data_IF_272715155894
#
_entry.id   IF_272715155894
#
_cell.length_a   1.000
_cell.length_b   1.000
_cell.length_c   1.000
_cell.angle_alpha   90.00
_cell.angle_beta   90.00
_cell.angle_gamma   90.00
#
_symmetry.space_group_name_H-M   'P 1'
#
loop_
_entity.id
_entity.type
_entity.pdbx_description
1 polymer ?
#
# COMPACT_ATOMS: atom_id res chain seq x y z
N UNK A 1 -15.73 -0.20 19.81
CA UNK A 1 -15.01 0.34 18.41
C UNK A 1 -14.94 -1.39 17.53
N UNK A 2 -15.33 -1.27 16.30
CA UNK A 2 -15.10 -2.59 15.33
C UNK A 2 -13.72 -2.62 15.15
N UNK A 3 -13.04 -3.98 14.49
CA UNK A 3 -11.94 -4.30 13.53
C UNK A 3 -11.90 -2.81 12.47
N UNK A 4 -13.10 -2.49 11.80
CA UNK A 4 -12.72 -2.04 10.67
C UNK A 4 -12.32 -0.51 11.57
N UNK A 5 -12.87 0.23 12.30
CA UNK A 5 -12.52 1.58 13.12
C UNK A 5 -11.50 1.65 13.91
N UNK A 6 -10.99 0.40 14.00
CA UNK A 6 -9.69 0.38 15.08
C UNK A 6 -8.55 0.75 13.56
N UNK A 7 -8.59 0.40 12.54
CA UNK A 7 -7.95 0.14 11.08
C UNK A 7 -7.40 1.19 10.75
N UNK A 8 -9.07 1.77 10.35
CA UNK A 8 -8.86 3.16 9.31
C UNK A 8 -8.45 4.26 10.90
N UNK A 9 -7.91 4.16 11.78
CA UNK A 9 -6.96 5.13 12.70
C UNK A 9 -5.28 4.56 12.98
N UNK A 10 -5.41 3.73 12.15
CA UNK A 10 -3.85 2.90 12.29
C UNK A 10 -3.30 3.03 10.49
N UNK A 11 -3.90 3.16 9.60
CA UNK A 11 -3.74 3.12 8.15
C UNK A 11 -3.48 5.05 7.70
N UNK A 12 -2.42 5.74 7.38
CA UNK A 12 -2.72 6.68 7.25
C UNK A 12 -3.48 7.33 6.19
N UNK A 13 -4.05 6.63 5.62
CA UNK A 13 -4.73 6.68 4.49
C UNK A 13 -6.93 6.60 4.42
N UNK A 14 -6.61 5.82 6.07
CA UNK A 14 -7.60 6.05 6.74
C UNK A 14 -8.87 4.67 6.19
N UNK A 15 -8.53 4.07 5.06
CA UNK A 15 -9.26 3.02 4.62
C UNK A 15 -8.75 1.66 5.98
N UNK A 16 -10.16 1.02 5.91
CA UNK A 16 -10.52 0.20 6.99
C UNK A 16 -9.00 -1.33 6.56
N UNK A 17 -9.13 -1.61 5.56
CA UNK A 17 -7.88 -2.12 4.64
C UNK A 17 -7.84 -2.03 3.62
N UNK A 18 -6.36 -2.95 2.99
CA UNK A 18 -6.37 -2.44 1.72
C UNK A 18 -6.90 -3.83 0.76
N UNK A 19 -7.85 -3.40 -0.40
CA UNK A 19 -8.36 -3.79 -1.09
C UNK A 19 -7.53 -4.58 -2.17
N UNK A 20 -7.70 -5.55 -3.21
CA UNK A 20 -6.77 -5.82 -4.35
C UNK A 20 -7.10 -4.84 -5.62
N UNK A 21 -7.55 -3.82 -5.48
CA UNK A 21 -8.09 -2.71 -6.07
C UNK A 21 -7.17 -1.78 -6.04
N UNK A 22 -6.59 -1.77 -4.82
CA UNK A 22 -5.93 -0.90 -4.63
C UNK A 22 -4.32 -1.11 -4.80
N UNK A 23 -4.23 -2.77 -5.27
CA UNK A 23 -2.87 -2.55 -4.89
C UNK A 23 -2.39 -2.70 -6.14
N UNK A 24 -3.70 -3.17 -7.29
CA UNK A 24 -3.31 -4.10 -8.29
C UNK A 24 -2.59 -2.35 -9.71
N UNK A 25 -3.30 -1.12 -9.09
CA UNK A 25 -2.50 -0.26 -10.31
C UNK A 25 -0.94 -0.15 -9.91
N UNK A 26 -0.68 -0.12 -8.78
CA UNK A 26 0.85 -0.23 -8.64
C UNK A 26 1.54 -1.46 -9.24
N UNK A 27 0.99 -2.67 -9.51
CA UNK A 27 1.58 -3.82 -10.51
C UNK A 27 1.43 -3.63 -11.44
N UNK A 28 0.30 -2.86 -12.07
CA UNK A 28 -0.05 -2.62 -13.61
C UNK A 28 1.17 -1.21 -14.09
N UNK A 29 1.17 -0.33 -12.84
CA UNK A 29 2.70 0.69 -13.63
C UNK A 29 3.70 0.02 -13.75
N UNK A 30 3.89 -1.51 -12.18
CA UNK A 30 5.79 -1.96 -12.40
C UNK A 30 5.53 -2.65 -13.81
N UNK A 31 4.13 -3.30 -14.21
CA UNK A 31 4.77 -4.22 -16.09
C UNK A 31 4.59 -2.91 -17.16
N UNK A 32 4.52 -1.98 -16.61
CA UNK A 32 4.40 -1.25 -17.73
C UNK A 32 5.95 0.18 -18.51
N UNK A 33 6.05 0.25 -19.24
CA UNK A 33 7.36 0.66 -19.43
C UNK A 33 8.06 1.76 -19.08
N UNK A 34 6.35 2.38 -17.85
CA UNK A 34 6.79 3.75 -17.25
C UNK A 34 7.97 3.31 -16.86
N UNK A 35 8.06 2.22 -16.18
CA UNK A 35 8.58 0.98 -14.81
C UNK A 35 10.42 0.69 -15.57
N UNK A 36 10.38 0.71 -16.90
CA UNK A 36 11.54 0.05 -17.15
C UNK A 36 13.31 -0.45 -16.49
N UNK A 37 13.10 1.05 -15.71
CA UNK A 37 14.42 1.15 -14.91
C UNK A 37 14.42 0.64 -13.36
N UNK A 38 13.02 -0.05 -12.97
CA UNK A 38 13.12 -0.42 -11.92
C UNK A 38 12.97 -2.08 -11.57
N UNK A 39 13.61 -2.67 -10.55
CA UNK A 39 14.38 -3.86 -10.11
C UNK A 39 15.04 -3.73 -8.84
N UNK A 40 14.96 -5.37 -8.79
CA UNK A 40 15.45 -5.06 -7.34
C UNK A 40 15.23 -4.79 -6.02
N UNK A 41 13.74 -4.35 -6.48
CA UNK A 41 13.77 -3.49 -5.06
C UNK A 41 11.88 -4.05 -4.59
N UNK A 42 11.52 -3.62 -3.59
CA UNK A 42 10.25 -3.89 -2.68
C UNK A 42 9.33 -2.66 -2.44
N UNK A 43 8.36 -2.56 -2.60
CA UNK A 43 7.40 -1.46 -3.14
C UNK A 43 6.19 -1.50 -1.80
N UNK A 44 5.93 -0.71 -0.94
CA UNK A 44 4.69 -1.00 -0.02
C UNK A 44 3.63 -0.32 -0.27
N UNK A 45 2.26 -0.91 -0.89
CA UNK A 45 0.96 -0.98 -1.27
C UNK A 45 0.34 -1.27 -0.50
N UNK A 46 0.46 -0.51 0.97
CA UNK A 46 -0.14 -0.85 2.60
C UNK A 46 -0.51 -0.15 2.99
N UNK A 47 -1.18 0.85 2.50
CA UNK A 47 -2.32 2.19 3.00
C UNK A 47 -1.68 2.64 4.35
N UNK A 48 -0.03 3.05 3.84
CA UNK A 48 0.84 3.68 4.79
C UNK A 48 1.29 2.98 5.70
N UNK A 49 0.66 1.90 6.30
CA UNK A 49 0.94 1.23 7.29
C UNK A 49 2.16 0.82 7.48
N UNK A 50 3.46 0.36 6.57
CA UNK A 50 4.90 0.50 6.85
C UNK A 50 5.81 1.41 6.98
N UNK A 51 4.96 2.69 7.16
CA UNK A 51 5.70 3.95 7.84
C UNK A 51 5.29 4.41 8.89
N UNK A 52 4.34 3.19 9.89
CA UNK A 52 4.40 3.69 11.02
C UNK A 52 5.61 2.71 11.80
N UNK A 53 6.34 2.22 11.55
CA UNK A 53 7.49 1.69 11.90
C UNK A 53 9.05 2.18 11.93
N UNK A 54 9.75 2.99 12.50
CA UNK A 54 10.98 3.97 12.59
C UNK A 54 11.72 2.27 12.90
N UNK A 55 13.04 2.00 12.30
CA UNK A 55 13.68 2.13 12.69
C UNK A 55 14.93 2.98 13.20
#
# INVERSE_FOLDING_TARGET
RTAADAQRGKLPLGVPWVEPEDVAPLVVFLASEAARMVTGTSFAATGGDSANITA
#
